data_IF_076876881590
#
_entry.id   IF_076876881590
#
_cell.length_a   1.000
_cell.length_b   1.000
_cell.length_c   1.000
_cell.angle_alpha   90.00
_cell.angle_beta   90.00
_cell.angle_gamma   90.00
#
_symmetry.space_group_name_H-M   'P 1'
#
loop_
_entity.id
_entity.type
_entity.pdbx_description
1 polymer ?
#
# COMPACT_ATOMS: atom_id res chain seq x y z
N UNK A 1 -5.85 13.19 16.60
CA UNK A 1 -5.59 13.50 15.58
C UNK A 1 -4.33 12.23 15.30
N UNK A 2 -4.22 11.22 15.00
CA UNK A 2 -2.91 9.98 14.87
C UNK A 2 -1.97 10.93 13.70
N UNK A 3 -0.52 10.76 14.88
CA UNK A 3 0.91 10.93 14.62
C UNK A 3 1.13 10.42 12.85
N UNK A 4 1.18 11.46 11.69
CA UNK A 4 1.19 10.97 10.58
C UNK A 4 2.47 10.92 10.12
N UNK A 5 3.73 11.22 10.84
CA UNK A 5 5.20 10.78 10.43
C UNK A 5 5.83 9.96 11.59
N UNK A 6 6.53 9.18 11.30
CA UNK A 6 8.09 9.17 11.92
C UNK A 6 8.81 9.95 12.61
N UNK A 7 9.33 10.64 13.65
CA UNK A 7 10.29 11.72 13.58
C UNK A 7 11.55 10.99 14.41
N UNK A 8 11.49 9.64 14.29
CA UNK A 8 12.97 9.40 14.87
C UNK A 8 13.04 7.57 14.31
N UNK A 9 14.06 7.53 14.62
CA UNK A 9 14.67 6.13 14.42
C UNK A 9 13.83 4.67 14.97
N UNK A 10 13.59 4.86 16.23
CA UNK A 10 12.51 3.90 17.03
C UNK A 10 10.99 3.88 16.65
N UNK A 11 10.49 5.11 16.32
CA UNK A 11 8.82 5.49 15.35
C UNK A 11 9.09 4.43 14.47
N UNK A 12 10.56 5.13 13.34
CA UNK A 12 10.64 4.49 12.16
C UNK A 12 10.50 2.93 12.36
N UNK A 13 11.55 2.36 13.19
CA UNK A 13 11.38 0.58 13.50
C UNK A 13 10.36 -0.11 13.58
N UNK A 14 9.01 1.02 14.57
CA UNK A 14 8.10 0.41 15.16
C UNK A 14 7.05 0.28 14.31
N UNK A 15 6.94 1.26 13.01
CA UNK A 15 6.09 1.45 12.24
C UNK A 15 6.55 0.32 10.93
N UNK A 16 7.70 -0.04 10.35
CA UNK A 16 8.16 -0.84 9.71
C UNK A 16 7.30 -2.45 9.98
N UNK A 17 8.23 -2.52 11.74
CA UNK A 17 7.87 -3.93 12.44
C UNK A 17 6.54 -3.74 12.25
N UNK A 18 4.54 -3.02 12.61
CA UNK A 18 3.63 -3.18 12.29
C UNK A 18 3.12 -3.70 11.22
N UNK A 19 4.01 -2.96 9.98
CA UNK A 19 3.52 -3.01 8.46
C UNK A 19 3.64 -4.71 8.10
N UNK A 20 4.74 -5.14 8.41
CA UNK A 20 5.94 -6.84 8.84
C UNK A 20 4.60 -7.43 9.39
N UNK A 21 4.54 -7.34 10.44
CA UNK A 21 3.21 -8.02 11.60
C UNK A 21 2.07 -8.11 11.11
N UNK A 22 1.73 -7.28 10.66
CA UNK A 22 0.49 -7.06 9.55
C UNK A 22 0.10 -7.69 8.31
N UNK A 23 1.28 -7.68 7.35
CA UNK A 23 1.28 -8.51 5.95
C UNK A 23 1.62 -9.84 6.44
N UNK A 24 2.55 -10.63 7.27
CA UNK A 24 2.22 -11.74 8.45
C UNK A 24 1.40 -11.88 8.61
N UNK A 25 0.63 -11.86 9.41
CA UNK A 25 -0.43 -11.79 9.88
C UNK A 25 -1.80 -12.48 8.46
N UNK A 26 -1.80 -11.49 7.17
CA UNK A 26 -2.72 -11.63 6.08
C UNK A 26 -2.28 -13.01 5.58
N UNK A 27 -1.04 -13.17 5.69
CA UNK A 27 -0.29 -14.27 4.41
C UNK A 27 -0.16 -15.37 5.19
N UNK A 28 -0.88 -15.34 6.62
CA UNK A 28 -1.36 -16.64 7.51
C UNK A 28 0.65 -16.90 7.86
N UNK A 29 1.29 -16.41 8.21
CA UNK A 29 2.48 -15.99 8.86
C UNK A 29 3.73 -16.60 8.33
N UNK A 30 3.16 -17.32 6.31
CA UNK A 30 3.87 -17.47 5.47
C UNK A 30 5.01 -16.25 4.97
N UNK A 31 5.72 -16.25 5.25
CA UNK A 31 6.89 -15.61 4.36
C UNK A 31 7.37 -15.92 2.93
N UNK A 32 6.67 -16.81 2.50
CA UNK A 32 7.09 -17.30 0.96
C UNK A 32 5.87 -16.90 0.18
N UNK A 33 4.49 -16.28 0.73
CA UNK A 33 3.26 -16.19 -0.16
C UNK A 33 3.66 -14.86 -1.35
N UNK A 34 3.61 -15.14 -2.53
CA UNK A 34 3.87 -14.02 -3.46
C UNK A 34 2.57 -12.61 -3.60
N UNK A 35 3.46 -11.77 -3.48
CA UNK A 35 2.27 -10.50 -3.07
C UNK A 35 2.26 -10.30 -4.65
N UNK A 36 1.19 -9.63 -4.76
CA UNK A 36 0.85 -8.92 -6.34
C UNK A 36 1.30 -6.83 -5.76
N UNK A 37 1.59 -6.43 -5.95
CA UNK A 37 1.52 -4.84 -6.21
C UNK A 37 1.22 -3.89 -7.24
N UNK A 38 0.43 -3.07 -7.04
CA UNK A 38 -0.35 -1.94 -8.32
C UNK A 38 -0.16 -0.96 -7.94
N UNK A 39 0.88 -0.22 -7.99
CA UNK A 39 1.29 1.31 -7.89
C UNK A 39 0.22 2.31 -8.83
N UNK A 40 -0.01 3.20 -8.30
CA UNK A 40 -0.78 3.99 -9.19
C UNK A 40 -0.05 5.71 -9.42
N UNK A 41 0.06 6.31 -10.34
CA UNK A 41 0.82 7.42 -10.88
C UNK A 41 0.04 8.26 -11.34
N UNK A 42 -0.43 9.63 -10.48
CA UNK A 42 -1.34 10.77 -10.62
C UNK A 42 -0.63 11.80 -11.98
N UNK A 43 -1.34 12.50 -12.56
CA UNK A 43 -0.63 13.25 -13.76
C UNK A 43 -0.39 12.72 -15.02
N UNK A 44 -0.62 13.55 -16.38
CA UNK A 44 0.23 13.27 -17.90
C UNK A 44 1.78 12.40 -17.27
N UNK A 45 2.10 11.52 -17.62
CA UNK A 45 3.37 11.83 -17.86
C UNK A 45 4.29 12.14 -19.08
N UNK A 46 4.89 13.24 -19.38
CA UNK A 46 5.16 13.84 -20.39
C UNK A 46 5.91 12.26 -21.16
N UNK A 47 5.81 11.63 -21.02
CA UNK A 47 6.05 10.35 -22.10
C UNK A 47 7.82 9.54 -20.72
N UNK A 48 8.24 10.34 -20.35
CA UNK A 48 8.97 9.83 -19.81
C UNK A 48 8.45 8.90 -18.16
N UNK A 49 8.97 7.59 -18.18
CA UNK A 49 7.86 6.62 -17.22
C UNK A 49 8.09 7.24 -16.14
N UNK A 50 6.17 6.92 -15.40
CA UNK A 50 5.88 7.66 -13.81
C UNK A 50 6.64 7.35 -13.12
N UNK A 51 6.09 8.06 -11.86
CA UNK A 51 7.41 8.01 -10.89
C UNK A 51 7.42 6.31 -9.91
N UNK A 52 6.88 5.55 -10.13
CA UNK A 52 6.33 4.25 -9.67
C UNK A 52 7.81 3.79 -10.68
N UNK A 53 8.21 3.16 -11.58
CA UNK A 53 9.04 2.71 -12.27
C UNK A 53 10.57 2.83 -11.26
N UNK A 54 10.65 4.02 -11.27
CA UNK A 54 11.84 4.64 -10.39
C UNK A 54 12.44 4.24 -8.92
N UNK A 55 10.84 4.13 -8.58
CA UNK A 55 11.05 3.33 -7.05
C UNK A 55 10.67 1.91 -6.94
N UNK A 56 10.39 1.44 -7.87
CA UNK A 56 9.90 -0.20 -7.75
C UNK A 56 10.88 -0.60 -8.19
N UNK A 57 11.15 -2.08 -8.23
CA UNK A 57 11.75 -2.39 -9.18
C UNK A 57 10.98 -3.54 -10.12
N UNK A 58 11.81 -3.70 -11.17
CA UNK A 58 10.18 -4.55 -12.19
C UNK A 58 9.06 -4.38 -12.38
N UNK A 59 8.66 -3.15 -12.10
CA UNK A 59 6.94 -2.68 -12.43
C UNK A 59 7.30 -2.77 -13.35
N UNK A 60 5.97 -2.97 -14.19
CA UNK A 60 5.25 -3.10 -15.54
C UNK A 60 4.23 -2.51 -15.79
N UNK A 61 4.11 -1.75 -16.51
CA UNK A 61 3.16 -0.42 -17.17
C UNK A 61 1.78 -1.98 -17.11
N UNK A 62 0.62 -1.34 -16.62
CA UNK A 62 -1.18 -2.55 -16.83
C UNK A 62 -1.33 -1.74 -17.56
N UNK A 63 -2.04 -0.72 -17.16
CA UNK A 63 -2.83 0.43 -18.18
C UNK A 63 -2.84 1.54 -17.66
N UNK A 64 -3.28 2.22 -18.57
CA UNK A 64 -4.13 3.81 -18.29
C UNK A 64 -5.67 3.98 -17.91
N UNK A 65 -6.20 4.78 -16.83
CA UNK A 65 -7.58 4.73 -16.70
C UNK A 65 -7.42 6.14 -16.48
N UNK A 66 -8.76 7.22 -17.40
CA UNK A 66 -9.58 8.23 -17.00
C UNK A 66 -10.22 8.01 -15.77
N UNK A 67 -10.20 9.01 -14.50
CA UNK A 67 -10.67 9.34 -13.73
C UNK A 67 -12.20 9.80 -14.10
N UNK A 68 -13.15 9.57 -13.86
CA UNK A 68 -14.34 9.98 -14.02
C UNK A 68 -14.57 11.39 -13.31
N UNK A 69 -14.64 12.03 -14.20
CA UNK A 69 -14.65 13.93 -13.44
C UNK A 69 -15.64 14.20 -13.00
N UNK A 70 -14.97 14.87 -11.65
CA UNK A 70 -16.04 15.09 -10.56
C UNK A 70 -17.31 15.66 -10.52
N UNK A 71 -18.03 15.00 -10.88
CA UNK A 71 -19.50 15.82 -11.50
C UNK A 71 -19.92 16.95 -10.79
N UNK A 72 -18.93 17.17 -9.78
CA UNK A 72 -19.67 18.97 -8.87
C UNK A 72 -18.80 19.39 -9.58
N UNK A 73 -17.45 19.40 -9.75
CA UNK A 73 -16.62 20.28 -10.65
C UNK A 73 -16.39 20.71 -11.96
N UNK A 74 -16.65 19.68 -12.93
CA UNK A 74 -16.69 19.30 -14.57
C UNK A 74 -15.25 19.52 -14.85
N UNK A 75 -14.30 19.38 -13.92
CA UNK A 75 -12.87 19.57 -14.17
C UNK A 75 -12.18 17.88 -15.42
N UNK A 76 -11.50 17.86 -16.13
CA UNK A 76 -11.33 16.80 -16.29
C UNK A 76 -10.02 16.35 -15.97
N UNK A 77 -10.06 15.26 -14.45
CA UNK A 77 -9.06 14.90 -13.89
C UNK A 77 -8.23 14.34 -13.98
N UNK A 78 -7.87 14.01 -15.26
CA UNK A 78 -6.64 13.48 -16.16
C UNK A 78 -6.88 11.84 -16.34
N UNK A 79 -5.77 10.92 -15.86
CA UNK A 79 -5.80 9.93 -16.30
C UNK A 79 -5.36 9.67 -15.90
N UNK A 80 -5.10 8.32 -14.78
CA UNK A 80 -4.33 7.38 -13.73
C UNK A 80 -3.01 6.84 -14.39
N UNK A 81 -1.86 5.86 -14.24
CA UNK A 81 -1.33 5.25 -14.84
C UNK A 81 -0.97 4.30 -13.67
N UNK A 82 -1.48 3.22 -14.13
CA UNK A 82 -0.89 2.14 -13.06
C UNK A 82 0.25 1.28 -13.62
N UNK A 83 1.18 0.62 -12.65
CA UNK A 83 2.11 -0.29 -12.85
C UNK A 83 1.97 -1.35 -11.53
N UNK A 84 2.38 -2.70 -12.44
CA UNK A 84 2.23 -3.92 -11.69
C UNK A 84 3.44 -4.50 -11.36
N UNK A 85 3.78 -4.96 -9.92
CA UNK A 85 5.12 -5.81 -9.42
C UNK A 85 4.66 -6.77 -9.11
N UNK A 86 5.59 -7.89 -8.96
CA UNK A 86 5.58 -8.98 -8.58
C UNK A 86 6.80 -9.27 -7.12
N UNK A 87 6.38 -9.58 -5.76
CA UNK A 87 7.02 -9.93 -5.07
C UNK A 87 7.07 -11.18 -4.10
N UNK A 88 8.32 -11.94 -4.56
CA UNK A 88 7.87 -13.38 -3.77
C UNK A 88 8.15 -13.48 -2.10
N UNK A 89 7.88 -12.20 -1.68
CA UNK A 89 7.47 -12.55 0.16
C UNK A 89 7.68 -11.35 0.59
N UNK A 90 6.71 -11.08 1.88
CA UNK A 90 6.59 -9.82 2.74
C UNK A 90 8.33 -9.23 3.32
N UNK A 91 9.45 -10.47 3.21
CA UNK A 91 10.83 -9.59 3.33
C UNK A 91 10.74 -8.53 2.39
N UNK A 92 10.92 -9.52 1.19
CA UNK A 92 10.92 -8.60 -0.38
C UNK A 92 10.83 -7.27 -0.60
N UNK A 93 9.77 -6.96 -0.08
CA UNK A 93 8.66 -6.07 -0.21
C UNK A 93 9.00 -4.69 1.09
N UNK A 94 9.74 -4.81 2.23
CA UNK A 94 9.92 -4.19 3.20
C UNK A 94 10.97 -2.91 2.99
N UNK A 95 11.66 -3.39 2.08
CA UNK A 95 12.11 -1.86 1.87
C UNK A 95 11.51 -0.79 0.92
N UNK A 96 10.34 -1.24 0.00
CA UNK A 96 9.14 -0.21 -0.52
C UNK A 96 8.15 0.25 0.41
N UNK A 97 8.25 -0.14 1.70
CA UNK A 97 6.86 0.19 2.74
C UNK A 97 7.92 1.20 3.31
N UNK A 98 8.77 1.40 3.63
CA UNK A 98 9.48 2.88 3.69
C UNK A 98 9.25 3.85 2.71
N UNK A 99 9.12 3.49 1.12
CA UNK A 99 9.00 4.73 0.54
C UNK A 99 7.12 4.98 0.43
N UNK A 100 6.48 4.14 0.75
CA UNK A 100 5.25 4.20 1.20
C UNK A 100 4.87 4.89 2.25
N UNK A 101 5.70 5.09 3.55
CA UNK A 101 5.28 5.77 4.54
C UNK A 101 6.28 7.07 4.08
N UNK A 102 7.11 7.25 3.60
CA UNK A 102 7.52 8.67 3.03
C UNK A 102 6.70 9.56 2.04
N UNK A 103 5.49 8.70 1.44
CA UNK A 103 4.89 9.30 0.32
C UNK A 103 5.20 9.20 -1.01
N UNK A 104 6.29 8.52 -0.96
CA UNK A 104 7.42 8.69 -2.37
C UNK A 104 6.62 7.64 -3.35
N UNK A 105 5.69 6.58 -2.70
CA UNK A 105 4.96 5.28 -3.09
C UNK A 105 3.84 5.30 -2.96
N UNK A 106 2.40 4.84 -3.76
CA UNK A 106 1.41 4.86 -4.05
C UNK A 106 0.92 3.88 -4.05
N UNK A 107 0.79 2.73 -3.40
CA UNK A 107 0.30 1.20 -3.66
C UNK A 107 -0.56 0.77 -3.32
N UNK A 108 -1.15 -0.22 -4.01
CA UNK A 108 -1.94 -1.36 -3.06
C UNK A 108 -1.34 -2.98 -3.51
N UNK A 109 -1.50 -3.50 -2.31
CA UNK A 109 -0.50 -4.95 -2.06
C UNK A 109 -1.77 -6.05 -1.84
N UNK A 110 -1.49 -7.00 -3.07
CA UNK A 110 -2.56 -8.27 -2.56
C UNK A 110 -1.96 -9.28 -2.99
N UNK A 111 -2.55 -10.58 -2.00
CA UNK A 111 -2.23 -11.69 -2.79
C UNK A 111 -3.16 -12.13 -4.15
N UNK A 112 -2.63 -13.44 -4.41
CA UNK A 112 -3.22 -13.79 -5.44
C UNK A 112 -4.51 -13.88 -5.71
N UNK A 113 -5.08 -14.51 -4.66
CA UNK A 113 -6.58 -14.71 -4.65
C UNK A 113 -7.24 -13.33 -4.42
N UNK A 114 -7.06 -12.41 -4.26
CA UNK A 114 -7.40 -11.27 -3.81
C UNK A 114 -8.07 -10.97 -2.36
N UNK A 115 -8.00 -11.88 -1.44
CA UNK A 115 -8.66 -12.42 -0.40
C UNK A 115 -8.42 -11.09 0.48
N UNK A 116 -7.65 -10.12 0.22
CA UNK A 116 -7.37 -8.70 1.13
C UNK A 116 -6.61 -7.86 -0.04
N UNK A 117 -7.13 -6.46 0.61
CA UNK A 117 -6.24 -5.42 -0.08
C UNK A 117 -5.27 -4.57 1.11
N UNK A 118 -4.43 -4.42 0.78
CA UNK A 118 -3.41 -3.63 1.81
C UNK A 118 -2.98 -2.04 0.99
N UNK A 119 -3.24 -0.94 2.28
CA UNK A 119 -2.83 0.11 0.92
C UNK A 119 -1.82 0.96 2.51
N UNK A 120 -0.57 1.05 2.53
CA UNK A 120 0.33 1.78 2.94
C UNK A 120 0.01 3.08 2.86
N UNK A 121 0.43 4.12 4.15
CA UNK A 121 0.44 5.46 3.44
C UNK A 121 1.48 6.21 5.30
N UNK A 122 1.45 7.48 4.62
CA UNK A 122 1.97 8.27 6.15
C UNK A 122 1.31 7.94 7.32
N UNK A 123 2.25 7.13 8.62
CA UNK A 123 1.42 6.75 9.11
C UNK A 123 -0.01 5.64 10.13
N UNK A 124 0.28 4.88 8.67
CA UNK A 124 -0.55 3.69 8.59
C UNK A 124 -0.80 3.07 7.92
N UNK A 125 -1.98 2.08 7.44
CA UNK A 125 -2.02 1.34 6.21
C UNK A 125 -4.00 1.27 6.47
N UNK A 126 -4.43 1.05 5.62
CA UNK A 126 -5.90 0.48 5.45
C UNK A 126 -5.99 -0.93 4.91
N UNK A 127 -6.52 -1.78 5.15
CA UNK A 127 -6.94 -3.12 4.84
C UNK A 127 -7.89 -3.64 4.83
N UNK A 128 -8.82 -3.82 3.61
CA UNK A 128 -10.13 -4.22 3.09
C UNK A 128 -10.15 -5.81 3.31
N UNK A 129 -10.38 -6.26 4.12
CA UNK A 129 -10.55 -7.91 3.95
C UNK A 129 -11.81 -8.01 3.47
N UNK A 130 -11.72 -9.04 2.80
CA UNK A 130 -12.76 -10.08 1.97
C UNK A 130 -14.14 -10.60 3.05
N UNK A 131 -13.76 -10.23 4.37
CA UNK A 131 -15.15 -10.33 5.19
C UNK A 131 -15.03 -9.55 6.02
N UNK A 132 -15.83 -9.09 6.82
CA UNK A 132 -16.42 -8.69 8.45
C UNK A 132 -15.48 -9.56 9.72
N UNK A 133 -15.47 -10.90 9.30
CA UNK A 133 -14.71 -11.81 10.52
C UNK A 133 -13.60 -11.49 10.35
N UNK A 134 -13.20 -11.30 9.33
CA UNK A 134 -11.60 -11.16 9.29
C UNK A 134 -10.78 -9.85 9.48
N UNK A 135 -11.88 -8.72 9.34
CA UNK A 135 -11.57 -7.50 9.93
C UNK A 135 -11.85 -6.87 10.98
N UNK A 136 -12.57 -8.19 12.03
CA UNK A 136 -12.98 -7.94 13.21
C UNK A 136 -11.80 -8.99 14.05
N UNK A 137 -11.68 -9.96 13.61
CA UNK A 137 -10.48 -10.65 13.89
C UNK A 137 -9.11 -9.98 13.90
N UNK A 138 -8.55 -9.17 13.02
CA UNK A 138 -7.29 -7.93 12.75
C UNK A 138 -7.39 -6.95 13.62
N UNK A 139 -9.01 -6.36 13.86
CA UNK A 139 -9.17 -5.20 15.02
C UNK A 139 -8.72 -5.77 16.30
N UNK A 140 -9.12 -7.15 16.39
CA UNK A 140 -9.12 -7.41 18.00
C UNK A 140 -7.51 -7.63 18.24
N UNK A 141 -6.97 -8.23 16.92
CA UNK A 141 -5.32 -8.94 17.45
C UNK A 141 -4.49 -7.52 17.63
N UNK A 142 -5.01 -6.39 17.07
CA UNK A 142 -3.98 -5.44 16.72
C UNK A 142 -4.34 -4.20 17.23
N UNK A 143 -5.72 -4.01 18.54
CA UNK A 143 -6.53 -3.36 18.61
C UNK A 143 -4.81 -2.64 19.74
N UNK A 144 -4.36 -3.27 20.50
CA UNK A 144 -3.27 -2.20 21.27
C UNK A 144 -2.46 -1.38 20.36
N UNK A 145 -2.46 -1.26 19.12
CA UNK A 145 -1.32 0.09 18.11
C UNK A 145 -2.73 0.68 18.01
N UNK A 146 -3.97 0.82 18.39
CA UNK A 146 -5.23 1.78 17.79
C UNK A 146 -4.66 2.82 19.62
N UNK A 147 -4.36 4.65 19.52
CA UNK A 147 -4.39 5.49 20.83
C UNK A 147 -5.78 4.75 21.65
N UNK A 148 -5.19 4.71 22.87
CA UNK A 148 -6.65 4.82 23.34
C UNK A 148 -7.75 6.05 23.45
N UNK A 149 -9.08 5.52 22.67
CA UNK A 149 -9.94 6.85 22.48
C UNK A 149 -10.46 7.16 23.51
#
# INVERSE_FOLDING_TARGET
MAKRYADNSHEWSELLARHRALLLCLTNSTTRTPLTLIACDWDPPDLGAGEAPSIIPNASFWRRARVLSDAATGEDSGADSFWVAWYPSVESLTPLLAHCAEEEADVVIVDETLSWIYHPYPGGVDVIAATGAIRDDLRGRFAHWRPLG
#
